data_IF_770935427517
#
_entry.id   IF_770935427517
#
_cell.length_a   1.000
_cell.length_b   1.000
_cell.length_c   1.000
_cell.angle_alpha   90.00
_cell.angle_beta   90.00
_cell.angle_gamma   90.00
#
_symmetry.space_group_name_H-M   'P 1'
#
loop_
_entity.id
_entity.type
_entity.pdbx_description
1 polymer ?
#
# COMPACT_ATOMS: atom_id res chain seq x y z
N UNK A 1 8.66 -29.57 -0.37
CA UNK A 1 9.00 -28.24 -1.00
C UNK A 1 10.03 -27.45 -1.34
N UNK A 2 9.77 -27.22 -2.79
CA UNK A 2 10.74 -26.10 -3.88
C UNK A 2 10.78 -25.05 -3.49
N UNK A 3 11.94 -24.44 -2.77
CA UNK A 3 11.62 -23.15 -2.43
C UNK A 3 11.93 -22.03 -4.03
N UNK A 4 10.98 -22.01 -4.68
CA UNK A 4 11.31 -21.29 -5.89
C UNK A 4 11.83 -19.58 -5.62
N UNK A 5 12.48 -19.77 -5.41
CA UNK A 5 14.10 -18.38 -5.36
C UNK A 5 14.13 -18.03 -6.67
N UNK A 6 13.29 -16.49 -7.16
CA UNK A 6 12.99 -16.08 -8.29
C UNK A 6 13.64 -14.84 -8.46
N UNK A 7 14.45 -14.28 -9.18
CA UNK A 7 15.29 -13.09 -9.28
C UNK A 7 14.63 -12.54 -10.33
N UNK A 8 14.32 -11.23 -10.16
CA UNK A 8 14.11 -9.98 -11.15
C UNK A 8 14.72 -8.72 -11.49
N UNK A 9 15.47 -9.03 -12.20
CA UNK A 9 16.37 -7.67 -12.30
C UNK A 9 15.40 -6.29 -12.60
N UNK A 10 15.57 -5.28 -11.49
CA UNK A 10 14.96 -4.35 -11.58
C UNK A 10 15.12 -3.12 -12.70
N UNK A 11 14.10 -2.53 -12.95
CA UNK A 11 14.28 -1.60 -13.69
C UNK A 11 14.32 -0.13 -12.68
N UNK A 12 15.13 0.16 -12.94
CA UNK A 12 15.45 1.55 -11.80
C UNK A 12 14.95 2.81 -12.43
N UNK A 13 14.08 2.68 -13.45
CA UNK A 13 13.62 4.21 -14.38
C UNK A 13 12.10 4.05 -13.75
N UNK A 14 11.56 3.42 -13.19
CA UNK A 14 10.43 2.71 -12.55
C UNK A 14 10.50 2.70 -11.46
N UNK A 15 9.00 3.29 -10.59
CA UNK A 15 8.79 3.87 -9.34
C UNK A 15 8.96 2.12 -8.52
N UNK A 16 9.09 1.97 -7.33
CA UNK A 16 9.59 1.19 -6.54
C UNK A 16 8.57 0.25 -6.26
N UNK A 17 7.18 0.81 -6.17
CA UNK A 17 5.76 0.21 -5.74
C UNK A 17 5.90 -0.72 -6.98
N UNK A 18 6.01 -0.30 -8.87
CA UNK A 18 5.61 -1.04 -9.82
C UNK A 18 6.52 -1.95 -10.20
N UNK A 19 8.04 -1.66 -9.53
CA UNK A 19 8.55 -2.85 -9.91
C UNK A 19 8.50 -4.04 -9.03
N UNK A 20 8.04 -4.09 -7.79
CA UNK A 20 7.43 -4.57 -6.66
C UNK A 20 6.43 -5.55 -6.92
N UNK A 21 5.48 -4.87 -7.55
CA UNK A 21 4.32 -5.45 -7.97
C UNK A 21 4.43 -6.64 -9.13
N UNK A 22 5.41 -5.61 -10.65
CA UNK A 22 5.74 -6.78 -11.32
C UNK A 22 6.48 -7.96 -11.31
N UNK A 23 7.41 -8.03 -9.91
CA UNK A 23 7.88 -9.02 -9.25
C UNK A 23 6.87 -10.13 -8.61
N UNK A 24 6.12 -9.50 -8.17
CA UNK A 24 5.28 -10.34 -7.32
C UNK A 24 4.23 -10.80 -8.45
N UNK A 25 3.72 -10.17 -9.63
CA UNK A 25 2.73 -10.90 -10.69
C UNK A 25 3.78 -11.39 -11.64
N UNK A 26 5.23 -11.62 -11.76
CA UNK A 26 5.26 -12.59 -12.74
C UNK A 26 5.86 -14.06 -11.46
N UNK A 27 5.89 -13.89 -10.37
CA UNK A 27 5.87 -14.92 -9.71
C UNK A 27 4.58 -15.84 -9.10
N UNK A 28 3.48 -14.81 -9.13
CA UNK A 28 2.42 -15.06 -9.07
C UNK A 28 1.95 -15.72 -10.58
N UNK A 29 2.77 -15.57 -11.98
CA UNK A 29 1.71 -16.26 -12.76
C UNK A 29 2.67 -17.58 -13.06
N UNK A 30 3.25 -18.22 -12.20
CA UNK A 30 4.24 -19.27 -12.20
C UNK A 30 3.24 -20.73 -11.57
N UNK A 31 2.57 -20.04 -10.53
CA UNK A 31 1.54 -20.75 -9.29
C UNK A 31 0.72 -20.30 -9.40
N UNK A 32 -0.17 -21.36 -9.20
CA UNK A 32 -1.96 -21.18 -8.71
C UNK A 32 -2.28 -21.04 -7.53
N UNK A 33 -2.35 -19.46 -7.18
CA UNK A 33 -2.38 -19.42 -5.49
C UNK A 33 -3.93 -19.83 -5.54
N UNK A 34 -5.12 -19.90 -6.03
CA UNK A 34 -6.46 -20.54 -5.79
C UNK A 34 -6.16 -21.78 -4.73
N UNK A 35 -4.45 -22.74 -3.80
CA UNK A 35 -4.64 -23.43 -3.89
C UNK A 35 -4.31 -22.93 -2.15
N UNK A 36 -4.22 -21.96 -1.77
CA UNK A 36 -3.77 -21.21 -0.72
C UNK A 36 -5.31 -20.08 -0.30
N UNK A 37 -5.23 -20.06 0.54
CA UNK A 37 -5.93 -19.83 1.75
C UNK A 37 -5.73 -18.28 1.93
N UNK A 38 -4.67 -17.56 2.01
CA UNK A 38 -3.83 -16.76 2.46
C UNK A 38 -2.10 -16.64 1.56
N UNK A 39 -2.05 -15.18 1.28
CA UNK A 39 -0.63 -14.60 1.07
C UNK A 39 -0.48 -13.71 1.86
N UNK A 40 0.65 -13.84 1.89
CA UNK A 40 1.64 -13.16 3.02
C UNK A 40 2.68 -12.61 2.22
N UNK A 41 2.79 -10.90 1.94
CA UNK A 41 3.83 -10.44 1.62
C UNK A 41 4.51 -9.46 3.13
N UNK A 42 5.70 -9.34 2.55
CA UNK A 42 6.99 -9.28 3.41
C UNK A 42 8.13 -8.02 2.75
N UNK A 43 8.17 -7.22 3.16
CA UNK A 43 9.50 -6.24 2.79
C UNK A 43 10.67 -7.08 3.62
N UNK A 44 12.05 -7.29 2.75
CA UNK A 44 12.63 -7.61 3.02
C UNK A 44 14.07 -7.17 4.21
N UNK A 45 13.36 -5.77 4.93
CA UNK A 45 13.95 -5.47 5.87
C UNK A 45 12.78 -5.73 7.03
N UNK A 46 11.79 -6.35 7.17
CA UNK A 46 10.87 -6.39 8.04
C UNK A 46 11.38 -8.05 8.72
N UNK A 47 10.59 -7.90 10.33
CA UNK A 47 11.09 -8.93 11.06
C UNK A 47 9.51 -9.16 11.81
N UNK A 48 8.89 -10.38 11.08
CA UNK A 48 8.01 -11.04 11.56
C UNK A 48 8.52 -11.45 12.84
N UNK A 49 7.47 -11.32 14.43
CA UNK A 49 7.14 -12.23 15.42
C UNK A 49 6.92 -13.36 15.31
N UNK A 50 7.11 -14.68 15.94
CA UNK A 50 7.03 -16.23 15.66
C UNK A 50 5.65 -15.94 15.85
N UNK A 51 5.07 -15.35 16.46
CA UNK A 51 3.59 -15.75 16.62
C UNK A 51 2.43 -14.46 16.16
N UNK A 52 2.94 -14.05 14.71
CA UNK A 52 2.54 -12.98 14.04
C UNK A 52 1.68 -13.77 13.05
N UNK A 53 1.71 -14.79 12.43
CA UNK A 53 0.34 -15.88 11.85
C UNK A 53 -0.50 -16.22 12.18
N UNK A 54 -0.49 -16.70 13.40
CA UNK A 54 -1.24 -17.33 14.28
C UNK A 54 -2.29 -16.38 15.04
N UNK A 55 -1.40 -15.22 15.61
CA UNK A 55 -2.65 -14.37 16.02
C UNK A 55 -3.34 -13.26 14.83
N UNK A 56 -2.19 -12.98 13.85
CA UNK A 56 -2.94 -12.20 12.91
C UNK A 56 -4.38 -12.75 11.64
N UNK A 57 -4.14 -14.21 11.66
CA UNK A 57 -5.12 -14.84 11.37
C UNK A 57 -6.50 -15.14 12.04
N UNK A 58 -6.02 -14.43 13.45
CA UNK A 58 -7.27 -14.83 14.50
C UNK A 58 -8.35 -13.74 14.01
N UNK A 59 -8.32 -12.48 13.43
CA UNK A 59 -8.92 -11.70 12.89
C UNK A 59 -9.79 -11.71 11.72
N UNK A 60 -9.68 -12.93 11.26
CA UNK A 60 -10.49 -13.27 10.27
C UNK A 60 -11.02 -12.49 9.03
N UNK A 61 -10.36 -11.71 9.06
CA UNK A 61 -9.98 -10.45 7.83
C UNK A 61 -9.73 -10.70 6.31
N UNK A 62 -10.22 -10.02 5.56
CA UNK A 62 -10.00 -10.39 4.21
C UNK A 62 -8.60 -9.99 3.65
N UNK A 63 -7.92 -8.44 4.81
CA UNK A 63 -6.78 -7.77 4.22
C UNK A 63 -6.37 -7.62 5.68
N UNK A 64 -5.45 -8.18 6.45
CA UNK A 64 -4.79 -7.63 7.78
C UNK A 64 -2.75 -6.76 7.68
N UNK A 65 -3.31 -5.28 7.78
CA UNK A 65 -2.24 -4.62 7.12
C UNK A 65 -2.49 -2.91 7.38
N UNK A 66 -1.40 -2.13 7.28
CA UNK A 66 -1.43 -0.82 7.77
C UNK A 66 -0.79 -0.19 7.02
N UNK A 67 0.38 -0.40 6.64
CA UNK A 67 1.51 0.63 6.17
C UNK A 67 2.72 -0.57 4.96
N UNK A 68 2.10 -1.52 4.44
CA UNK A 68 2.75 -1.83 3.00
C UNK A 68 3.94 -3.35 3.33
N UNK A 69 4.77 -3.05 4.46
CA UNK A 69 5.55 -3.34 4.82
C UNK A 69 5.43 -5.15 5.40
N UNK A 70 4.15 -5.64 5.63
CA UNK A 70 3.64 -6.67 5.61
C UNK A 70 2.30 -6.65 5.38
N UNK A 71 1.77 -7.91 4.88
CA UNK A 71 0.51 -8.15 4.24
C UNK A 71 0.11 -9.13 4.53
N UNK A 72 -1.02 -8.93 4.80
CA UNK A 72 -1.41 -11.28 4.61
C UNK A 72 -2.76 -10.70 4.29
N UNK A 73 -3.36 -11.14 2.76
CA UNK A 73 -4.17 -11.25 1.99
C UNK A 73 -5.17 -12.43 2.25
N UNK A 74 -6.28 -12.69 2.47
CA UNK A 74 -6.97 -13.50 2.00
C UNK A 74 -7.37 -14.04 0.13
N UNK A 75 -6.69 -14.72 -0.27
CA UNK A 75 -6.89 -15.66 -1.57
C UNK A 75 -7.87 -15.32 -2.20
N UNK A 76 -8.90 -15.46 -1.79
CA UNK A 76 -10.63 -15.65 -2.25
C UNK A 76 -10.62 -13.63 -2.18
N UNK A 77 -10.57 -12.63 -1.74
CA UNK A 77 -10.29 -11.68 -1.81
C UNK A 77 -9.67 -10.69 -3.16
N UNK A 78 -8.46 -11.31 -2.84
CA UNK A 78 -7.37 -10.95 -3.53
C UNK A 78 -7.70 -11.15 -5.47
N UNK A 79 -8.30 -11.98 -5.56
CA UNK A 79 -8.92 -12.70 -6.68
C UNK A 79 -9.86 -11.97 -7.24
N UNK A 80 -11.00 -12.28 -6.31
CA UNK A 80 -12.19 -10.98 -6.36
C UNK A 80 -11.94 -9.80 -7.02
N UNK A 81 -10.74 -8.82 -6.45
CA UNK A 81 -10.84 -7.04 -6.43
C UNK A 81 -9.58 -6.96 -7.28
N UNK A 82 -9.06 -7.97 -7.01
CA UNK A 82 -7.84 -7.78 -8.26
C UNK A 82 -7.02 -8.77 -9.18
N UNK A 83 -8.27 -9.32 -9.26
CA UNK A 83 -7.92 -10.61 -10.24
C UNK A 83 -6.39 -11.39 -9.93
N UNK A 84 -6.09 -11.72 -9.14
CA UNK A 84 -4.92 -12.42 -8.04
C UNK A 84 -3.74 -11.72 -8.59
N UNK A 85 -3.92 -10.18 -8.96
CA UNK A 85 -2.54 -9.45 -9.65
C UNK A 85 -2.13 -8.44 -8.56
N UNK A 86 -1.12 -8.10 -8.10
CA UNK A 86 -1.07 -6.89 -7.87
C UNK A 86 -1.27 -5.93 -8.75
N UNK A 87 -1.56 -4.59 -8.25
CA UNK A 87 -1.90 -3.26 -9.33
C UNK A 87 -0.18 -2.50 -9.35
N UNK A 88 -0.06 -2.78 -10.64
CA UNK A 88 1.42 -2.05 -11.47
C UNK A 88 1.50 -0.59 -10.99
N UNK A 89 1.50 -0.14 -10.07
CA UNK A 89 1.16 1.19 -9.66
C UNK A 89 2.69 2.36 -8.41
N UNK A 90 2.62 3.17 -8.33
CA UNK A 90 3.87 3.52 -7.32
C UNK A 90 2.95 3.24 -5.90
N UNK A 91 2.09 3.46 -5.77
CA UNK A 91 1.29 3.71 -4.27
C UNK A 91 1.10 1.97 -3.88
N UNK A 92 1.48 1.46 -4.63
CA UNK A 92 0.56 -0.53 -4.40
C UNK A 92 0.24 -0.19 -3.03
N UNK A 93 1.02 -0.58 -1.89
CA UNK A 93 0.73 -0.60 -0.98
C UNK A 93 -0.61 -0.05 -0.04
N UNK A 94 -0.61 1.09 -0.22
CA UNK A 94 -1.61 1.98 0.29
C UNK A 94 -3.24 1.63 -0.57
N UNK A 95 -2.63 1.64 -1.71
CA UNK A 95 -3.96 1.61 -2.73
C UNK A 95 -4.53 -0.02 -2.45
N UNK A 96 -4.14 -0.88 -2.63
CA UNK A 96 -4.46 -2.22 -1.91
C UNK A 96 -5.45 -2.34 -0.59
N UNK A 97 -4.67 -1.52 0.16
CA UNK A 97 -5.78 -1.54 1.64
C UNK A 97 -7.33 -0.31 1.24
N UNK A 98 -6.77 0.34 0.72
CA UNK A 98 -7.65 1.51 0.27
C UNK A 98 -8.78 0.63 -0.95
N UNK A 99 -7.92 -0.11 -1.62
CA UNK A 99 -9.54 -0.47 -2.81
C UNK A 99 -10.24 -1.52 -1.48
N UNK A 100 -9.50 -2.38 -0.82
CA UNK A 100 -10.42 -3.54 -0.47
C UNK A 100 -11.58 -2.80 0.76
N UNK A 101 -11.07 -1.70 1.36
CA UNK A 101 -11.95 -0.75 2.13
C UNK A 101 -13.29 -0.21 1.59
N UNK A 102 -12.88 0.38 0.28
CA UNK A 102 -13.68 1.02 -0.93
C UNK A 102 -14.62 -0.09 -1.70
N UNK A 103 -14.52 -1.25 -1.59
CA UNK A 103 -14.91 -2.71 -2.16
C UNK A 103 -15.69 -2.86 -0.69
N UNK A 104 -15.46 -2.47 0.31
CA UNK A 104 -16.91 -2.78 1.30
C UNK A 104 -16.05 -4.47 2.17
N UNK A 105 -14.48 -4.92 1.79
CA UNK A 105 -14.02 -5.93 2.02
C UNK A 105 -13.52 -5.83 3.96
N UNK A 106 -13.36 -6.59 4.90
CA UNK A 106 -13.27 -7.07 6.10
C UNK A 106 -11.39 -6.38 6.30
N UNK A 107 -11.19 -5.25 6.40
CA UNK A 107 -10.06 -4.86 6.63
C UNK A 107 -9.70 -4.53 7.87
N UNK A 108 -8.56 -5.07 8.24
CA UNK A 108 -8.24 -4.87 9.63
C UNK A 108 -6.84 -4.31 9.75
N UNK A 109 -6.30 -3.59 10.96
CA UNK A 109 -5.05 -3.80 11.56
C UNK A 109 -4.41 -4.79 11.53
N UNK A 110 -3.00 -4.90 11.97
CA UNK A 110 -2.26 -5.83 12.63
C UNK A 110 -2.57 -5.98 14.11
N UNK A 111 -3.31 -7.37 14.37
CA UNK A 111 -2.69 -7.64 16.21
C UNK A 111 -1.72 -7.56 16.77
N UNK A 112 -0.55 -8.18 16.06
CA UNK A 112 0.86 -8.12 16.36
C UNK A 112 1.15 -7.55 15.11
N UNK A 113 2.12 -6.27 15.07
CA UNK A 113 2.54 -5.56 14.55
C UNK A 113 4.23 -6.83 13.95
N UNK A 114 4.22 -6.04 12.51
CA UNK A 114 5.72 -6.66 12.30
C UNK A 114 6.72 -5.21 12.76
N UNK A 115 8.37 -6.04 12.28
CA UNK A 115 9.29 -5.00 13.20
C UNK A 115 9.88 -4.71 12.09
N UNK A 116 9.62 -3.17 11.67
CA UNK A 116 11.40 -2.68 10.83
C UNK A 116 12.56 -2.49 11.32
N UNK A 117 13.27 -3.03 10.90
CA UNK A 117 15.13 -2.90 10.49
C UNK A 117 14.98 -1.29 10.18
N UNK A 118 16.01 -0.54 10.76
CA UNK A 118 15.64 0.91 10.73
C UNK A 118 16.63 0.83 9.30
N UNK A 119 15.94 1.95 9.16
CA UNK A 119 16.52 2.69 7.51
C UNK A 119 17.06 4.01 7.71
N UNK A 120 18.55 3.85 7.00
CA UNK A 120 19.02 5.22 6.67
C UNK A 120 18.56 5.37 5.25
N UNK A 121 17.81 6.81 5.18
CA UNK A 121 17.20 7.35 4.36
C UNK A 121 18.02 8.22 3.49
N UNK A 122 18.37 8.32 2.51
CA UNK A 122 19.76 9.33 1.86
C UNK A 122 18.88 10.33 1.08
N UNK A 123 18.15 9.57 0.71
CA UNK A 123 17.22 10.40 -0.68
C UNK A 123 15.65 11.00 -0.66
N UNK A 124 15.65 11.65 1.01
CA UNK A 124 14.61 11.93 1.74
C UNK A 124 13.55 12.76 0.91
N UNK A 125 13.66 14.03 0.29
CA UNK A 125 13.00 14.94 -0.18
C UNK A 125 12.42 14.48 -1.79
N UNK A 126 12.95 14.11 -2.60
CA UNK A 126 12.53 13.27 -3.82
C UNK A 126 11.54 11.75 -3.60
N UNK A 127 11.41 11.33 -2.43
CA UNK A 127 10.53 10.25 -2.23
C UNK A 127 9.25 10.77 -1.44
N UNK A 128 9.49 12.15 -0.94
CA UNK A 128 8.65 12.89 -0.18
C UNK A 128 7.52 13.30 -1.62
N UNK A 129 8.17 14.37 -2.74
CA UNK A 129 7.71 14.27 -3.37
C UNK A 129 6.38 13.77 -4.44
N UNK A 130 7.25 12.70 -4.68
CA UNK A 130 6.49 11.07 -4.86
C UNK A 130 5.55 10.78 -4.18
N UNK A 131 5.28 10.90 -2.94
CA UNK A 131 4.58 10.73 -2.03
C UNK A 131 3.32 11.48 -2.35
N UNK A 132 3.30 12.69 -2.52
CA UNK A 132 2.85 13.35 -2.54
C UNK A 132 1.97 13.88 -3.76
N UNK A 133 2.20 13.36 -5.07
CA UNK A 133 1.61 13.36 -6.14
C UNK A 133 0.52 11.98 -5.92
N UNK A 134 1.07 11.21 -5.40
CA UNK A 134 0.63 9.46 -4.99
C UNK A 134 -0.35 9.84 -4.14
N UNK A 135 -0.34 10.58 -3.35
CA UNK A 135 -1.60 10.71 -2.36
C UNK A 135 -2.49 11.96 -2.77
N UNK A 136 -2.51 12.87 -3.86
CA UNK A 136 -3.15 13.13 -5.09
C UNK A 136 -3.93 12.07 -5.80
N UNK A 137 -3.34 11.16 -6.02
CA UNK A 137 -3.66 10.22 -6.90
C UNK A 137 -5.10 9.14 -6.33
N UNK A 138 -4.64 9.22 -5.08
CA UNK A 138 -4.99 8.14 -3.93
C UNK A 138 -6.57 8.97 -3.55
N UNK A 139 -6.57 10.59 -3.73
CA UNK A 139 -7.90 10.53 -3.23
C UNK A 139 -7.54 11.29 -1.72
N UNK A 140 -6.22 11.40 -1.09
CA UNK A 140 -6.65 12.58 0.10
C UNK A 140 -6.57 13.81 -0.04
N UNK A 141 -7.10 14.46 0.69
CA UNK A 141 -7.47 15.96 0.58
C UNK A 141 -6.83 16.65 0.90
N UNK A 142 -6.73 18.07 0.31
CA UNK A 142 -5.28 19.44 0.76
C UNK A 142 -5.57 19.50 2.47
N UNK A 143 -6.55 19.33 3.09
CA UNK A 143 -6.20 19.68 4.44
C UNK A 143 -5.01 18.62 5.06
N UNK A 144 -5.67 17.34 4.71
CA UNK A 144 -4.77 15.95 5.25
C UNK A 144 -3.16 16.45 5.21
N UNK A 145 -2.95 16.95 3.96
CA UNK A 145 -1.97 17.13 3.21
C UNK A 145 -1.27 18.25 4.06
N UNK A 146 -1.85 19.10 4.20
CA UNK A 146 -1.71 20.61 4.76
C UNK A 146 -0.99 20.17 6.74
N UNK A 147 -2.05 19.19 7.29
CA UNK A 147 -1.66 19.05 8.59
C UNK A 147 -0.50 17.92 8.73
N UNK A 148 -0.42 17.51 7.38
CA UNK A 148 1.49 16.79 7.61
C UNK A 148 2.37 17.77 7.82
N UNK A 149 2.33 19.07 7.14
CA UNK A 149 3.00 19.92 7.23
C UNK A 149 3.10 20.39 8.55
N UNK A 150 2.12 20.59 9.02
CA UNK A 150 2.09 21.59 10.02
C UNK A 150 2.48 20.77 11.71
N UNK A 151 2.82 19.20 11.60
CA UNK A 151 3.32 18.27 12.14
C UNK A 151 4.86 17.91 12.13
N UNK A 152 5.05 18.19 10.89
CA UNK A 152 6.71 17.96 10.45
C UNK A 152 6.96 18.99 9.13
N UNK A 153 7.40 20.16 9.34
CA UNK A 153 7.60 20.90 8.54
C UNK A 153 8.63 20.14 7.06
N UNK A 154 9.36 19.55 7.25
CA UNK A 154 10.37 18.25 6.13
C UNK A 154 8.94 17.77 5.35
N UNK A 155 8.05 16.89 5.84
CA UNK A 155 6.78 17.10 4.84
C UNK A 155 6.20 18.20 3.88
N UNK A 156 6.87 19.07 3.80
CA UNK A 156 6.52 20.48 2.76
C UNK A 156 6.51 19.90 1.57
N UNK A 157 7.87 18.98 1.33
CA UNK A 157 7.77 17.93 -0.18
C UNK A 157 6.70 17.55 -0.57
N UNK A 158 6.04 16.64 0.57
CA UNK A 158 4.63 16.27 0.10
C UNK A 158 3.41 16.95 -0.21
N UNK A 159 3.68 18.47 -0.04
CA UNK A 159 2.86 19.42 -0.45
C UNK A 159 2.81 19.77 -1.94
N UNK A 160 4.13 19.78 -1.96
CA UNK A 160 4.55 20.66 -3.30
C UNK A 160 4.38 19.82 -4.31
N UNK A 161 4.37 17.97 -4.21
CA UNK A 161 4.43 17.07 -5.22
C UNK A 161 2.89 17.00 -4.90
N UNK A 162 1.87 17.33 -4.05
CA UNK A 162 0.51 17.30 -4.00
C UNK A 162 -0.28 17.90 -5.01
N UNK A 163 0.42 19.76 -4.99
CA UNK A 163 -0.06 20.97 -5.66
C UNK A 163 0.33 20.65 -7.61
N UNK A 164 1.35 20.22 -7.30
CA UNK A 164 2.19 19.68 -8.90
C UNK A 164 1.20 18.77 -9.21
N UNK A 165 0.87 17.54 -8.84
CA UNK A 165 -0.20 16.85 -9.51
C UNK A 165 -1.41 16.74 -9.62
N UNK A 166 -2.19 18.13 -8.74
CA UNK A 166 -3.65 18.65 -8.91
C UNK A 166 -3.15 19.62 -10.25
N UNK A 167 -2.49 20.43 -10.29
CA UNK A 167 -2.07 21.74 -11.24
C UNK A 167 -2.12 21.03 -12.60
N UNK A 168 -1.27 19.82 -13.02
CA UNK A 168 -0.90 18.82 -13.98
C UNK A 168 -2.20 18.30 -14.37
N UNK A 169 -3.05 18.12 -13.22
CA UNK A 169 -4.15 17.44 -13.39
C UNK A 169 -4.09 15.99 -13.85
N UNK A 170 -3.13 14.96 -12.76
CA UNK A 170 -2.66 13.81 -13.16
C UNK A 170 -3.71 12.82 -12.92
N UNK A 171 -3.97 11.98 -13.88
CA UNK A 171 -5.23 10.51 -13.75
C UNK A 171 -4.94 10.20 -12.00
N UNK A 172 -6.17 10.05 -11.69
CA UNK A 172 -6.41 9.76 -10.65
C UNK A 172 -6.56 8.09 -10.83
N UNK A 173 -6.55 7.66 -9.32
CA UNK A 173 -7.09 6.11 -9.31
C UNK A 173 -8.56 6.38 -9.46
N UNK A 174 -9.21 4.90 -9.58
CA UNK A 174 -10.67 4.06 -9.28
C UNK A 174 -10.95 4.61 -7.83
N UNK A 175 -10.36 4.63 -6.85
CA UNK A 175 -11.13 4.69 -5.76
C UNK A 175 -10.62 5.97 -5.51
N UNK A 176 -10.14 6.99 -6.01
CA UNK A 176 -9.94 8.69 -5.76
C UNK A 176 -11.28 9.18 -5.04
N UNK A 177 -12.78 9.18 -5.68
CA UNK A 177 -13.42 9.60 -4.87
C UNK A 177 -14.13 9.08 -3.98
N UNK A 178 -13.98 8.27 -3.38
CA UNK A 178 -14.68 7.21 -1.91
C UNK A 178 -13.31 7.51 -1.09
N UNK A 179 -12.00 7.67 -1.18
CA UNK A 179 -11.05 7.87 -0.49
C UNK A 179 -11.28 9.52 0.19
N UNK A 180 -11.59 10.07 -0.83
CA UNK A 180 -11.80 11.54 -0.70
C UNK A 180 -13.21 12.29 0.38
N UNK A 181 -14.29 11.52 -0.04
CA UNK A 181 -15.11 11.48 0.79
C UNK A 181 -15.34 10.96 2.14
N UNK A 182 -14.36 9.85 2.03
CA UNK A 182 -14.22 9.13 3.53
C UNK A 182 -13.03 10.23 4.39
N UNK A 183 -11.79 10.59 3.91
CA UNK A 183 -11.63 12.32 4.38
C UNK A 183 -12.45 13.33 4.83
N UNK A 184 -12.88 13.79 3.72
CA UNK A 184 -14.06 15.10 4.02
C UNK A 184 -14.59 14.42 5.34
N UNK A 185 -15.94 13.56 5.23
CA UNK A 185 -16.39 12.93 6.69
C UNK A 185 -16.04 12.84 7.83
N UNK A 186 -14.58 12.54 8.13
CA UNK A 186 -13.67 12.38 8.97
C UNK A 186 -13.50 14.12 9.85
N UNK A 187 -13.23 15.10 8.69
CA UNK A 187 -12.75 16.51 8.83
C UNK A 187 -14.32 16.85 9.45
N UNK A 188 -15.43 17.16 8.68
CA UNK A 188 -16.51 17.29 9.38
C UNK A 188 -17.49 16.33 10.55
N UNK A 189 -17.12 15.57 11.01
CA UNK A 189 -17.19 14.83 12.14
C UNK A 189 -17.87 13.57 12.09
N UNK A 190 -18.79 13.74 10.59
CA UNK A 190 -20.08 12.85 9.99
C UNK A 190 -19.33 11.46 10.56
N UNK A 191 -19.98 10.42 11.31
CA UNK A 191 -19.79 8.87 11.05
C UNK A 191 -20.48 8.41 10.24
#
# INVERSE_FOLDING_TARGET
>A
MWNIYIYIKPNFQEPAGVRIAKALNDLLSKESIKKYDYLLRVDADVILPLSFLETNLKLDADYVGRAGYAMLLRVSAFIKFFGGRFPEIPAEDSYVGLKLIACGAGVKPYAIPPILKEKNDVAWWRKLIVRGKEAYKLGYEPLHILWLVLHDIKKIFILIGYFIALFMRLRRYDIYGFVFRAQLKRLLGVR
#
